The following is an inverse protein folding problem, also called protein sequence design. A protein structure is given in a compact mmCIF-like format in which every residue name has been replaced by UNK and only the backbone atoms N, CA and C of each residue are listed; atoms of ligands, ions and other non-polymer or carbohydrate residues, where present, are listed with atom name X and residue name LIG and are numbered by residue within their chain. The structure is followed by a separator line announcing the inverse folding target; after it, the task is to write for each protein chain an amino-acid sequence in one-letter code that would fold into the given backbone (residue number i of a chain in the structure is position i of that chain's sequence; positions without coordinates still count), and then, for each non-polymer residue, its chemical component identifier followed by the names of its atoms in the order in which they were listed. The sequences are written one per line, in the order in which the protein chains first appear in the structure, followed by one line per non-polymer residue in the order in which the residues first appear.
data_IF_517086873567
#
_entry.id   IF_517086873567
#
_cell.length_a   1.000
_cell.length_b   1.000
_cell.length_c   1.000
_cell.angle_alpha   90.00
_cell.angle_beta   90.00
_cell.angle_gamma   90.00
#
_symmetry.space_group_name_H-M   'P 1'
#
loop_
_entity.id
_entity.type
_entity.pdbx_description
1 polymer ?
#
# COMPACT_ATOMS: atom_id res chain seq x y z
N UNK A 1 7.49 2.02 18.54
CA UNK A 1 6.17 0.63 18.55
C UNK A 1 6.36 0.22 17.16
N UNK A 2 6.55 -0.47 16.83
CA UNK A 2 6.22 -1.49 15.45
C UNK A 2 4.85 -1.61 15.14
N UNK A 3 4.71 -1.00 13.78
CA UNK A 3 3.37 -0.35 13.42
C UNK A 3 2.82 0.95 13.08
N UNK A 4 3.65 2.16 13.86
CA UNK A 4 3.49 2.85 13.82
C UNK A 4 4.51 3.57 13.29
N UNK A 5 3.77 4.51 11.83
CA UNK A 5 4.63 5.05 11.19
C UNK A 5 5.07 6.47 11.91
N UNK A 6 5.79 7.42 11.17
CA UNK A 6 6.42 8.90 11.27
C UNK A 6 4.85 9.85 11.52
N UNK A 7 3.76 9.56 10.53
CA UNK A 7 2.63 9.93 10.13
C UNK A 7 1.72 9.72 11.34
N UNK A 8 1.63 8.46 11.88
CA UNK A 8 0.16 7.63 12.56
C UNK A 8 1.14 8.14 14.15
N UNK A 9 2.20 8.46 14.27
CA UNK A 9 3.12 8.93 15.34
C UNK A 9 2.77 10.48 15.64
N UNK A 10 2.76 11.12 14.53
CA UNK A 10 2.50 12.77 14.21
C UNK A 10 1.11 13.28 14.71
N UNK A 11 0.29 12.69 14.20
CA UNK A 11 -1.46 12.42 13.73
C UNK A 11 -1.97 12.12 15.49
N UNK A 12 -1.40 10.78 15.88
CA UNK A 12 -1.71 11.21 17.29
C UNK A 12 -1.04 12.01 18.24
N UNK A 13 0.19 12.64 17.86
CA UNK A 13 0.42 13.47 19.23
C UNK A 13 -0.25 14.86 18.92
N UNK A 14 -0.47 15.28 17.64
CA UNK A 14 -1.05 16.45 17.45
C UNK A 14 -2.67 16.72 18.13
N UNK A 15 -3.52 15.62 17.74
CA UNK A 15 -4.97 14.99 17.09
C UNK A 15 -4.84 14.95 18.92
N UNK A 16 -4.41 14.01 19.80
CA UNK A 16 -4.90 13.58 20.97
C UNK A 16 -4.13 14.17 22.03
N UNK A 17 -2.89 15.14 22.51
CA UNK A 17 -2.25 15.08 23.11
C UNK A 17 -2.13 16.93 22.56
N UNK A 18 -2.21 17.87 21.48
CA UNK A 18 -2.39 19.19 21.06
C UNK A 18 -1.09 19.52 21.26
N UNK A 19 0.21 18.37 21.06
CA UNK A 19 1.46 18.64 20.78
C UNK A 19 1.67 19.22 19.18
N UNK A 20 2.95 20.44 18.95
CA UNK A 20 2.66 20.91 17.90
C UNK A 20 3.43 20.08 16.91
N UNK A 21 3.22 18.61 16.22
CA UNK A 21 3.63 17.95 15.44
C UNK A 21 3.51 17.90 13.91
N UNK A 22 4.15 17.84 13.38
CA UNK A 22 3.77 18.02 11.60
C UNK A 22 3.13 17.09 11.15
N UNK A 23 1.53 16.83 10.90
CA UNK A 23 1.08 15.55 10.22
C UNK A 23 0.99 15.80 8.72
N UNK A 24 2.03 15.12 8.03
CA UNK A 24 1.98 14.56 6.52
C UNK A 24 1.80 13.30 6.07
N UNK A 25 0.25 13.34 5.33
CA UNK A 25 -0.41 12.50 5.03
C UNK A 25 -0.42 12.66 3.33
N UNK A 26 -0.88 11.70 2.90
CA UNK A 26 -1.20 12.44 1.19
C UNK A 26 -2.22 13.22 1.31
N UNK A 27 -3.32 13.88 2.06
CA UNK A 27 -3.57 14.99 1.45
C UNK A 27 -2.59 16.16 1.76
N UNK A 28 -1.79 15.98 2.63
CA UNK A 28 -1.20 17.64 3.16
C UNK A 28 0.25 17.47 2.05
N UNK A 29 0.68 16.41 1.67
CA UNK A 29 1.33 15.95 0.25
C UNK A 29 1.36 17.07 -0.79
N UNK A 30 -0.12 16.68 -1.04
CA UNK A 30 -0.48 17.01 -2.26
C UNK A 30 -0.89 18.71 -2.36
N UNK A 31 -1.23 19.15 -1.05
CA UNK A 31 -1.59 20.53 -0.67
C UNK A 31 0.20 21.29 -0.41
N UNK A 32 0.89 20.86 0.33
CA UNK A 32 2.44 21.70 0.01
C UNK A 32 2.97 21.36 -1.13
N UNK A 33 3.10 20.46 -2.08
CA UNK A 33 2.92 20.32 -3.60
C UNK A 33 2.40 21.18 -4.49
N UNK A 34 1.04 21.88 -4.30
CA UNK A 34 0.30 22.48 -5.33
C UNK A 34 0.71 24.04 -4.73
N UNK A 35 0.56 24.06 -3.34
CA UNK A 35 1.02 25.53 -2.76
C UNK A 35 2.36 26.37 -3.32
N UNK A 36 3.15 25.29 -3.29
CA UNK A 36 4.78 25.53 -3.48
C UNK A 36 5.14 25.24 -5.02
N UNK A 37 4.08 24.62 -5.78
CA UNK A 37 4.52 24.43 -7.12
C UNK A 37 6.04 23.38 -7.15
N UNK A 38 5.40 22.49 -6.26
CA UNK A 38 6.49 21.28 -6.40
C UNK A 38 6.03 20.39 -7.53
N UNK A 39 6.81 19.96 -8.56
CA UNK A 39 6.80 19.28 -9.57
C UNK A 39 7.59 18.13 -9.80
N UNK A 40 8.71 17.94 -8.81
CA UNK A 40 9.80 17.34 -8.80
C UNK A 40 8.90 15.52 -8.21
N UNK A 41 9.48 14.22 -8.36
CA UNK A 41 8.70 13.35 -7.79
C UNK A 41 9.18 13.61 -6.28
N UNK A 42 8.06 13.26 -5.48
CA UNK A 42 7.75 12.99 -4.01
C UNK A 42 8.78 12.42 -3.71
N UNK A 43 9.01 10.63 -3.85
CA UNK A 43 10.43 10.52 -3.28
C UNK A 43 12.07 11.29 -3.23
N UNK A 44 11.96 11.99 -4.30
CA UNK A 44 13.05 13.23 -3.82
C UNK A 44 12.97 14.02 -3.18
N UNK A 45 11.88 15.19 -3.18
CA UNK A 45 11.41 16.29 -2.06
C UNK A 45 10.78 15.82 -0.77
N UNK A 46 10.65 14.62 -0.64
CA UNK A 46 10.11 14.01 0.86
C UNK A 46 10.47 15.09 2.05
N UNK A 47 11.73 15.51 1.80
CA UNK A 47 12.22 16.60 3.29
C UNK A 47 12.08 17.70 3.04
N UNK A 48 12.13 18.25 1.44
CA UNK A 48 11.32 19.68 1.39
C UNK A 48 10.20 19.87 1.73
N UNK A 49 9.10 18.71 1.00
CA UNK A 49 8.02 18.98 1.66
C UNK A 49 7.26 18.61 2.90
N UNK A 50 8.29 18.05 4.03
CA UNK A 50 7.94 18.01 5.39
C UNK A 50 8.45 19.51 5.95
N UNK A 51 9.79 19.98 5.60
CA UNK A 51 9.95 21.35 5.93
C UNK A 51 8.74 22.20 5.13
N UNK A 52 8.84 22.42 4.68
CA UNK A 52 7.45 23.54 4.23
C UNK A 52 6.30 23.09 4.91
N UNK A 53 5.68 21.82 4.97
CA UNK A 53 4.38 21.50 5.77
C UNK A 53 4.90 21.65 7.42
N UNK A 54 5.87 21.63 7.99
CA UNK A 54 6.49 22.27 9.22
C UNK A 54 6.39 23.62 9.78
N UNK A 55 6.66 24.95 8.71
CA UNK A 55 6.79 25.89 8.44
C UNK A 55 5.45 26.89 8.42
N UNK A 56 4.24 25.73 8.11
CA UNK A 56 2.95 26.08 8.18
C UNK A 56 2.04 25.72 9.60
N UNK A 57 2.94 24.89 10.14
CA UNK A 57 2.02 23.92 11.24
C UNK A 57 1.81 25.20 12.50
N UNK A 58 0.69 25.44 12.63
CA UNK A 58 0.12 25.83 14.47
C UNK A 58 0.40 25.69 15.43
N UNK A 59 1.14 26.06 16.02
CA UNK A 59 2.39 25.61 17.24
C UNK A 59 0.99 26.00 18.20
N UNK A 60 0.50 26.57 18.23
CA UNK A 60 -0.65 26.91 19.39
C UNK A 60 -1.84 26.52 19.37
N UNK A 61 -1.97 25.64 18.10
CA UNK A 61 -3.68 25.34 17.85
C UNK A 61 -2.86 24.03 16.90
N UNK A 62 -2.18 23.45 17.07
CA UNK A 62 -1.95 22.17 16.44
C UNK A 62 -3.15 20.93 16.66
N UNK A 63 -3.72 20.70 16.73
CA UNK A 63 -4.94 19.58 16.79
C UNK A 63 -5.70 20.07 15.64
N UNK A 64 -5.99 21.79 16.09
CA UNK A 64 -7.02 21.69 15.06
C UNK A 64 -6.58 22.33 13.77
N UNK A 65 -5.42 22.65 13.67
CA UNK A 65 -4.41 22.75 12.21
C UNK A 65 -4.55 21.23 11.72
N UNK A 66 -3.74 20.96 12.11
CA UNK A 66 -3.72 18.87 11.55
C UNK A 66 -5.13 18.53 11.48
N UNK A 67 -6.09 18.79 11.92
CA UNK A 67 -8.06 18.31 11.47
C UNK A 67 -7.85 19.80 10.06
N UNK A 68 -8.30 20.27 10.08
CA UNK A 68 -8.11 21.49 9.39
C UNK A 68 -7.47 21.32 8.19
N UNK A 69 -6.27 20.72 7.70
CA UNK A 69 -5.34 20.83 6.79
C UNK A 69 -6.09 19.54 5.99
N UNK A 70 -5.86 18.38 7.11
CA UNK A 70 -6.13 16.95 6.53
C UNK A 70 -7.52 17.38 5.68
N UNK A 71 -8.63 17.91 6.02
CA UNK A 71 -10.30 18.80 5.68
C UNK A 71 -9.92 19.48 4.10
N UNK A 72 -8.98 20.29 4.41
CA UNK A 72 -9.03 20.94 3.33
C UNK A 72 -8.41 20.03 1.96
N UNK A 73 -7.34 19.26 2.30
CA UNK A 73 -7.23 18.00 1.08
C UNK A 73 -8.44 17.05 0.55
N UNK A 74 -9.19 16.54 1.69
CA UNK A 74 -10.28 15.71 1.39
C UNK A 74 -11.02 16.27 0.74
N UNK A 75 -11.89 17.31 1.51
CA UNK A 75 -12.82 18.43 0.20
C UNK A 75 -12.97 19.42 -0.56
N UNK A 76 -11.80 20.32 -0.39
CA UNK A 76 -11.69 21.25 -1.21
C UNK A 76 -9.92 20.65 -2.56
N UNK A 77 -8.65 20.89 -1.86
CA UNK A 77 -7.74 20.28 -2.59
C UNK A 77 -7.39 18.99 -3.23
N UNK A 78 -9.24 18.68 -3.60
CA UNK A 78 -9.05 17.31 -3.95
C UNK A 78 -7.98 16.74 -5.28
N UNK A 79 -7.92 15.63 -5.47
CA UNK A 79 -6.74 14.83 -6.70
C UNK A 79 -7.27 15.61 -8.00
N UNK A 80 -8.85 15.56 -7.86
CA UNK A 80 -9.22 15.76 -9.53
C UNK A 80 -10.40 16.86 -9.03
N UNK A 81 -10.13 17.84 -10.09
CA UNK A 81 -11.29 18.62 -9.97
C UNK A 81 -11.40 19.81 -8.57
N UNK A 82 -10.05 20.31 -8.07
CA UNK A 82 -10.06 20.64 -6.88
C UNK A 82 -10.99 22.00 -6.60
N UNK A 83 -11.78 22.41 -5.68
CA UNK A 83 -12.70 23.62 -5.49
C UNK A 83 -11.89 25.13 -5.24
N UNK A 84 -10.64 25.24 -6.07
CA UNK A 84 -9.85 26.36 -5.90
C UNK A 84 -10.51 27.68 -5.49
N UNK A 85 -11.47 27.97 -5.50
CA UNK A 85 -12.26 29.28 -5.31
C UNK A 85 -13.07 28.80 -3.94
N UNK A 86 -12.77 27.98 -3.47
CA UNK A 86 -13.32 28.01 -2.18
C UNK A 86 -11.97 27.77 -1.41
N UNK A 87 -10.49 27.40 -1.69
CA UNK A 87 -9.63 27.16 -0.76
C UNK A 87 -9.00 28.34 -0.17
N UNK A 88 -8.62 28.63 1.33
CA UNK A 88 -8.56 30.09 2.07
C UNK A 88 -7.16 30.42 1.33
N UNK A 89 -6.03 29.43 0.80
CA UNK A 89 -4.96 29.82 0.31
C UNK A 89 -4.85 30.19 -1.04
N UNK A 90 -5.83 30.11 -2.11
CA UNK A 90 -6.21 30.40 -3.49
C UNK A 90 -5.51 31.36 -3.73
N UNK A 91 -4.90 32.78 -3.24
CA UNK A 91 -4.31 34.04 -3.25
C UNK A 91 -2.72 33.44 -3.33
N UNK A 92 -2.08 32.93 -2.41
CA UNK A 92 -0.75 32.48 -2.32
C UNK A 92 -0.47 31.04 -2.77
N UNK A 93 -1.30 30.57 -3.48
CA UNK A 93 -1.17 28.80 -4.29
C UNK A 93 -0.59 28.94 -5.65
N UNK A 94 0.25 28.59 -5.83
CA UNK A 94 1.19 28.38 -7.14
C UNK A 94 1.07 28.27 -7.77
N UNK A 95 0.33 26.91 -8.19
CA UNK A 95 -0.33 26.15 -8.89
C UNK A 95 -1.84 26.09 -9.10
N UNK A 96 -2.21 27.30 -8.74
CA UNK A 96 -3.94 27.31 -9.21
C UNK A 96 -3.50 28.21 -10.52
N UNK A 97 -4.91 27.67 -11.16
CA UNK A 97 -5.19 27.67 -12.55
C UNK A 97 -4.47 26.89 -13.65
N UNK A 98 -3.35 26.77 -12.84
CA UNK A 98 -2.38 25.77 -14.14
C UNK A 98 -2.94 24.53 -14.88
N UNK A 99 -2.74 24.07 -15.42
CA UNK A 99 -3.06 23.22 -16.72
C UNK A 99 -2.69 21.67 -15.82
N UNK A 100 -1.20 21.85 -14.96
CA UNK A 100 -0.90 20.56 -14.51
C UNK A 100 -1.39 20.29 -13.05
N UNK A 101 -2.21 21.09 -12.72
CA UNK A 101 -2.45 21.06 -11.44
C UNK A 101 -2.51 19.81 -10.62
N UNK A 102 -3.85 18.77 -11.47
CA UNK A 102 -4.20 18.06 -11.05
C UNK A 102 -3.00 16.62 -11.21
N UNK A 103 -1.65 16.98 -11.99
CA UNK A 103 -0.86 15.88 -11.72
C UNK A 103 0.32 15.90 -11.12
N UNK A 104 -0.34 17.25 -10.01
CA UNK A 104 0.89 17.78 -8.71
C UNK A 104 0.15 17.01 -7.26
N UNK A 105 0.63 16.39 -6.49
CA UNK A 105 1.78 15.80 -6.41
C UNK A 105 2.49 14.78 -7.58
N UNK A 106 3.32 14.90 -8.03
CA UNK A 106 4.21 13.95 -9.07
C UNK A 106 4.46 12.88 -8.32
N UNK A 107 3.34 11.79 -7.98
CA UNK A 107 3.78 10.64 -7.52
C UNK A 107 4.15 9.63 -8.40
N UNK A 108 5.24 9.18 -9.14
CA UNK A 108 5.60 7.96 -9.54
C UNK A 108 5.55 6.64 -8.49
N UNK A 109 4.82 6.12 -9.40
CA UNK A 109 4.50 4.48 -8.76
C UNK A 109 5.68 3.82 -9.34
N UNK A 110 6.68 3.39 -8.02
CA UNK A 110 7.42 2.27 -8.58
C UNK A 110 7.06 1.09 -9.22
N UNK A 111 7.74 0.53 -10.34
CA UNK A 111 7.04 -0.63 -11.17
C UNK A 111 6.94 -2.10 -10.36
N UNK A 112 5.73 -2.53 -10.29
CA UNK A 112 5.80 -3.14 -9.81
C UNK A 112 6.57 -4.36 -9.88
N UNK A 113 6.76 -5.25 -9.02
CA UNK A 113 7.87 -6.57 -9.01
C UNK A 113 7.05 -7.51 -9.77
N UNK A 114 7.02 -7.95 -10.81
CA UNK A 114 6.70 -9.37 -11.22
C UNK A 114 7.37 -10.81 -10.48
N UNK A 115 5.69 -11.57 -9.84
CA UNK A 115 6.72 -12.98 -9.08
C UNK A 115 5.65 -14.15 -9.78
N UNK A 116 6.52 -14.85 -10.36
CA UNK A 116 5.83 -16.34 -10.92
C UNK A 116 6.15 -17.28 -9.88
N UNK A 117 4.85 -17.94 -9.72
CA UNK A 117 5.05 -19.44 -9.08
C UNK A 117 3.90 -20.43 -9.18
N UNK A 118 4.16 -21.51 -8.93
CA UNK A 118 2.96 -22.99 -8.84
C UNK A 118 2.63 -23.20 -7.78
N UNK A 119 1.12 -23.57 -7.77
CA UNK A 119 0.47 -23.48 -6.83
C UNK A 119 0.04 -25.10 -6.86
N UNK A 120 -0.13 -25.84 -5.60
CA UNK A 120 -0.56 -26.88 -5.34
C UNK A 120 -1.87 -27.62 -5.06
N UNK A 121 -2.80 -27.78 -6.17
CA UNK A 121 -3.98 -28.08 -5.12
C UNK A 121 -4.11 -29.88 -4.95
N UNK A 122 -3.98 -30.31 -3.35
CA UNK A 122 -3.76 -31.25 -3.50
C UNK A 122 -4.98 -32.06 -2.79
N UNK A 123 -5.49 -32.99 -3.58
CA UNK A 123 -7.06 -33.94 -2.83
C UNK A 123 -6.81 -35.30 -1.88
N UNK A 124 -7.42 -35.64 -1.25
CA UNK A 124 -7.38 -36.79 0.07
C UNK A 124 -8.17 -37.76 -1.40
N UNK A 125 -8.30 -39.22 -0.38
CA UNK A 125 -9.50 -40.00 -1.56
C UNK A 125 -10.69 -39.67 -0.63
N UNK A 126 -10.67 -38.75 0.48
CA UNK A 126 -12.48 -38.15 0.70
C UNK A 126 -12.29 -36.60 -0.19
N UNK A 127 -11.53 -36.54 -0.53
CA UNK A 127 -12.15 -34.89 -1.57
C UNK A 127 -11.96 -33.19 -0.76
N UNK A 128 -10.84 -33.73 0.64
CA UNK A 128 -10.38 -32.78 1.07
C UNK A 128 -9.10 -32.40 0.83
N UNK A 129 -9.11 -30.83 0.81
CA UNK A 129 -7.93 -29.99 0.08
C UNK A 129 -6.96 -29.98 1.35
N UNK A 130 -5.78 -30.00 1.09
CA UNK A 130 -4.76 -29.92 1.39
C UNK A 130 -4.33 -28.14 1.68
N UNK A 131 -4.57 -27.55 3.00
CA UNK A 131 -3.57 -26.34 3.75
C UNK A 131 -2.59 -26.58 4.50
N UNK A 132 -1.51 -25.75 4.13
CA UNK A 132 -0.75 -25.43 5.04
C UNK A 132 -0.48 -23.86 5.77
N UNK A 133 0.22 -24.12 6.64
CA UNK A 133 0.40 -22.10 7.31
C UNK A 133 2.22 -22.16 6.66
N UNK A 134 1.91 -20.88 6.20
CA UNK A 134 3.65 -20.61 5.38
C UNK A 134 4.10 -20.09 6.43
N UNK A 135 5.21 -20.46 6.58
CA UNK A 135 5.99 -20.38 7.70
C UNK A 135 7.34 -19.68 6.91
N UNK A 136 7.26 -19.56 5.21
CA UNK A 136 8.38 -18.39 4.91
C UNK A 136 8.30 -16.55 5.15
N UNK A 137 9.01 -16.05 5.44
CA UNK A 137 9.01 -14.63 5.72
C UNK A 137 8.55 -14.25 4.35
N UNK A 138 8.20 -12.81 4.52
CA UNK A 138 7.28 -11.80 3.34
C UNK A 138 6.10 -11.87 3.12
N UNK A 139 5.43 -12.23 1.83
CA UNK A 139 4.53 -11.90 1.36
C UNK A 139 3.94 -13.47 1.69
N UNK A 140 2.44 -12.62 2.40
CA UNK A 140 1.63 -13.46 3.24
C UNK A 140 2.13 -14.61 4.29
N UNK A 141 3.13 -14.06 5.00
CA UNK A 141 3.86 -15.02 5.43
C UNK A 141 2.63 -14.93 7.17
N UNK A 142 2.22 -16.06 7.69
CA UNK A 142 1.76 -16.48 8.84
C UNK A 142 -0.10 -16.71 8.38
N UNK A 143 -0.20 -16.80 7.08
CA UNK A 143 -1.44 -16.84 6.84
C UNK A 143 -1.56 -18.82 6.32
N UNK A 144 -2.91 -19.08 6.28
CA UNK A 144 -2.94 -20.31 5.59
C UNK A 144 -2.72 -20.02 3.96
N UNK A 145 -2.53 -21.02 3.20
CA UNK A 145 -2.59 -21.32 1.93
C UNK A 145 -2.22 -22.66 1.25
N UNK A 146 -2.50 -22.52 -0.25
CA UNK A 146 -2.66 -24.29 -0.50
C UNK A 146 -0.75 -24.12 -0.48
N UNK A 147 -0.08 -25.17 -1.02
CA UNK A 147 1.34 -25.25 -1.20
C UNK A 147 1.55 -24.47 -2.18
N UNK A 148 2.42 -23.54 -2.16
CA UNK A 148 2.74 -22.86 -3.62
C UNK A 148 4.35 -22.30 -3.57
N UNK A 149 5.33 -22.58 -4.70
CA UNK A 149 6.63 -22.06 -5.10
C UNK A 149 7.13 -21.12 -5.98
N UNK A 150 8.03 -21.07 -5.61
CA UNK A 150 8.46 -19.65 -7.00
C UNK A 150 8.60 -20.74 -8.27
N UNK A 151 8.76 -19.61 -9.52
CA UNK A 151 9.11 -20.34 -10.62
C UNK A 151 9.73 -21.73 -10.40
N UNK A 152 10.17 -22.37 -11.47
CA UNK A 152 10.50 -23.66 -11.67
C UNK A 152 10.72 -24.91 -10.95
N UNK A 153 9.84 -24.54 -9.95
CA UNK A 153 10.44 -25.78 -8.37
C UNK A 153 8.92 -26.16 -8.63
N UNK A 154 8.60 -27.93 -9.11
CA UNK A 154 7.29 -28.29 -8.34
C UNK A 154 8.04 -29.45 -7.03
N UNK A 155 7.15 -28.98 -6.12
CA UNK A 155 7.20 -29.73 -4.72
C UNK A 155 6.90 -30.98 -4.85
N UNK A 156 6.13 -31.55 -5.54
CA UNK A 156 5.31 -32.92 -5.54
C UNK A 156 5.78 -33.63 -7.11
N UNK A 157 6.02 -34.89 -6.84
CA UNK A 157 5.93 -35.75 -8.07
C UNK A 157 4.38 -35.65 -8.48
N UNK A 158 4.31 -36.42 -9.95
CA UNK A 158 2.90 -36.69 -10.15
C UNK A 158 1.70 -35.66 -10.08
N UNK A 159 2.24 -34.11 -9.93
CA UNK A 159 1.16 -32.90 -10.41
C UNK A 159 1.02 -32.73 -11.63
N UNK A 160 -0.66 -32.94 -11.94
CA UNK A 160 -0.77 -32.36 -13.15
C UNK A 160 -1.36 -31.24 -13.27
N UNK A 161 -0.30 -30.50 -14.63
CA UNK A 161 -0.74 -29.40 -14.68
C UNK A 161 -2.62 -28.97 -15.55
N UNK A 162 -3.24 -28.17 -15.23
CA UNK A 162 -4.09 -27.83 -15.40
C UNK A 162 -4.38 -26.46 -16.98
N UNK A 163 -3.44 -26.50 -16.70
CA UNK A 163 -3.36 -25.39 -18.13
C UNK A 163 -4.23 -23.90 -17.63
N UNK A 164 -4.39 -23.72 -16.41
CA UNK A 164 -4.59 -22.47 -15.66
C UNK A 164 -4.01 -21.66 -15.16
N UNK A 165 -4.30 -20.70 -15.44
CA UNK A 165 -3.15 -19.53 -14.45
C UNK A 165 -4.28 -18.51 -13.34
N UNK A 166 -3.71 -18.37 -12.40
CA UNK A 166 -3.98 -16.79 -11.86
C UNK A 166 -3.26 -16.11 -11.02
N UNK A 167 -3.71 -14.73 -11.50
CA UNK A 167 -2.93 -13.74 -11.41
C UNK A 167 -3.58 -12.65 -10.00
N UNK A 168 -2.50 -12.22 -9.39
CA UNK A 168 -3.04 -11.00 -7.76
C UNK A 168 -2.45 -9.79 -8.30
N UNK A 169 -2.56 -8.97 -7.68
CA UNK A 169 -2.00 -7.33 -7.96
C UNK A 169 -1.71 -6.85 -6.62
N UNK A 170 -0.84 -7.19 -5.08
CA UNK A 170 -0.63 -6.47 -4.46
C UNK A 170 0.11 -4.81 -4.93
N UNK A 171 0.50 -3.95 -3.62
CA UNK A 171 0.97 -3.19 -3.55
C UNK A 171 2.08 -2.92 -4.15
N UNK A 172 3.16 -4.03 -4.26
CA UNK A 172 4.32 -3.58 -4.85
C UNK A 172 5.00 -4.53 -5.76
N UNK A 173 3.83 -5.77 -5.74
CA UNK A 173 4.40 -7.15 -6.41
C UNK A 173 2.89 -7.48 -7.47
N UNK A 174 2.87 -7.97 -8.57
CA UNK A 174 2.01 -8.64 -8.97
C UNK A 174 2.23 -10.41 -9.26
N UNK A 175 1.76 -10.94 -8.67
CA UNK A 175 1.77 -12.49 -8.66
C UNK A 175 0.77 -13.46 -9.44
N UNK A 176 1.75 -14.22 -10.35
CA UNK A 176 1.06 -15.09 -10.92
C UNK A 176 1.54 -16.51 -11.06
N UNK A 177 0.67 -17.66 -10.53
CA UNK A 177 0.50 -18.76 -10.10
C UNK A 177 -0.13 -19.77 -11.48
N UNK A 178 0.78 -20.73 -11.98
CA UNK A 178 0.14 -21.75 -12.30
C UNK A 178 -0.62 -22.89 -11.67
N UNK A 179 -1.55 -22.93 -11.98
CA UNK A 179 -2.27 -24.38 -11.13
C UNK A 179 -1.98 -25.54 -11.42
N UNK A 180 -1.69 -26.17 -10.57
CA UNK A 180 -1.42 -27.78 -10.49
C UNK A 180 -2.64 -28.59 -9.53
N UNK A 181 -2.81 -29.95 -9.90
CA UNK A 181 -3.54 -30.40 -9.19
C UNK A 181 -2.84 -32.14 -9.15
N UNK A 182 -3.29 -32.34 -7.44
CA UNK A 182 -2.52 -33.65 -7.36
C UNK A 182 -3.70 -34.68 -6.31
N UNK A 183 -3.71 -35.53 -6.33
CA UNK A 183 -4.89 -36.75 -6.23
C UNK A 183 -4.05 -37.85 -5.17
N UNK A 184 -3.79 -37.60 -4.27
CA UNK A 184 -3.39 -38.68 -3.01
C UNK A 184 -4.52 -39.41 -2.87
N UNK A 185 -4.16 -41.01 -2.26
CA UNK A 185 -4.63 -42.29 -1.76
C UNK A 185 -4.51 -42.36 -0.40
N UNK A 186 -4.02 -40.90 0.45
CA UNK A 186 -3.43 -41.08 1.53
C UNK A 186 -4.18 -39.59 2.65
N UNK A 187 -4.29 -40.04 3.89
CA UNK A 187 -5.21 -38.96 4.74
C UNK A 187 -3.86 -38.15 5.49
N UNK A 188 -2.66 -38.45 5.72
CA UNK A 188 -1.53 -37.62 5.81
C UNK A 188 -1.43 -36.99 4.83
N UNK A 189 -1.12 -35.90 5.15
CA UNK A 189 -0.48 -34.39 4.45
C UNK A 189 1.08 -34.76 3.98
N UNK A 190 2.06 -34.28 2.97
CA UNK A 190 2.77 -34.59 2.31
C UNK A 190 3.59 -34.01 2.67
N UNK A 191 3.05 -32.48 3.22
CA UNK A 191 4.11 -31.54 4.31
C UNK A 191 4.23 -31.52 5.43
N UNK A 192 4.83 -31.34 6.25
CA UNK A 192 5.03 -31.42 7.76
C UNK A 192 3.65 -30.56 8.74
N UNK A 193 3.89 -28.92 8.12
CA UNK A 193 2.77 -28.13 8.42
C UNK A 193 1.28 -28.00 7.80
N UNK A 194 1.10 -29.37 7.26
CA UNK A 194 -0.19 -29.45 6.25
C UNK A 194 -1.08 -30.02 6.92
N UNK A 195 -2.69 -30.18 6.69
CA UNK A 195 -3.96 -30.37 7.17
C UNK A 195 -4.77 -30.57 6.17
N UNK A 196 -5.40 -31.48 6.16
CA UNK A 196 -6.48 -31.58 5.07
C UNK A 196 -8.39 -30.95 5.66
#
# INVERSE_FOLDING_TARGET
LKGIGAHTAASFLALAFNLPETVVDGNVIRIICRLHHLTAPVAEIENLIREKAAALTDRKHPADYASTIMDLGAMVCTPKNPQCLLCPWQHECLSRGLPELERIPNRTKPAKKEKNGSVCLIFNAKGEILIRKRSEKGLLSGLHEFPWTDEGSLPFDGLNDTGLNVFHVFTHIRLNLEIYVLHINSDIPPVADGFF
#
